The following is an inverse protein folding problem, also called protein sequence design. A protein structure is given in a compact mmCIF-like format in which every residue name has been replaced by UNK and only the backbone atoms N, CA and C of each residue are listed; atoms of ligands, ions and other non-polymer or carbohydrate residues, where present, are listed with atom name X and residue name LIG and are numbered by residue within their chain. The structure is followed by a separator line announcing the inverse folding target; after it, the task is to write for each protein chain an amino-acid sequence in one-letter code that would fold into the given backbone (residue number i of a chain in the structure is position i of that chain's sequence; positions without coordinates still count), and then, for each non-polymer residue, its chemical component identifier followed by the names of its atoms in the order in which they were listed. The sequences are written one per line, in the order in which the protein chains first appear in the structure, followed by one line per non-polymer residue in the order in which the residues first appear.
data_IF_741165819271
#
_entry.id   IF_741165819271
#
_cell.length_a   1.000
_cell.length_b   1.000
_cell.length_c   1.000
_cell.angle_alpha   90.00
_cell.angle_beta   90.00
_cell.angle_gamma   90.00
#
_symmetry.space_group_name_H-M   'P 1'
#
loop_
_entity.id
_entity.type
_entity.pdbx_description
1 polymer ?
#
# COMPACT_ATOMS: atom_id res chain seq x y z
N UNK A 1 8.73 -2.34 23.74
CA UNK A 1 7.38 -3.23 23.70
C UNK A 1 7.44 -3.70 22.45
N UNK A 2 6.85 -5.10 21.92
CA UNK A 2 6.57 -5.75 20.69
C UNK A 2 5.00 -4.60 20.24
N UNK A 3 4.73 -4.25 19.22
CA UNK A 3 3.41 -3.75 18.48
C UNK A 3 3.69 -4.64 17.36
N UNK A 4 2.38 -5.15 17.27
CA UNK A 4 2.11 -6.60 16.17
C UNK A 4 1.61 -5.71 14.81
N UNK A 5 0.82 -4.30 15.54
CA UNK A 5 0.43 -3.92 14.29
C UNK A 5 1.86 -3.00 13.63
N UNK A 6 2.36 -2.32 14.29
CA UNK A 6 3.91 -1.81 13.98
C UNK A 6 4.61 -3.00 13.17
N UNK A 7 4.80 -4.00 13.74
CA UNK A 7 5.40 -4.91 12.89
C UNK A 7 4.95 -5.33 11.76
N UNK A 8 3.82 -5.71 11.27
CA UNK A 8 2.75 -5.91 10.14
C UNK A 8 3.27 -4.75 9.09
N UNK A 9 2.47 -3.16 9.60
CA UNK A 9 2.88 -2.74 8.53
C UNK A 9 4.31 -2.28 8.38
N UNK A 10 5.54 -2.49 9.22
CA UNK A 10 6.59 -2.34 8.57
C UNK A 10 6.77 -3.63 7.69
N UNK A 11 6.33 -4.41 8.00
CA UNK A 11 6.72 -5.65 7.36
C UNK A 11 6.35 -5.19 5.50
N UNK A 12 4.84 -5.15 5.75
CA UNK A 12 4.28 -4.38 3.78
C UNK A 12 4.86 -3.75 3.60
N UNK A 13 5.08 -2.15 4.70
CA UNK A 13 6.37 -1.32 3.82
C UNK A 13 6.99 -1.90 3.15
N UNK A 14 8.10 -2.52 4.06
CA UNK A 14 9.00 -3.43 3.01
C UNK A 14 8.77 -4.37 2.17
N UNK A 15 7.88 -5.17 1.83
CA UNK A 15 7.85 -5.58 0.97
C UNK A 15 7.25 -5.21 -0.56
N UNK A 16 6.70 -3.36 -0.30
CA UNK A 16 6.90 -2.43 -1.26
C UNK A 16 8.01 -2.80 -2.27
N UNK A 17 7.83 -3.13 -3.54
CA UNK A 17 9.10 -3.21 -4.74
C UNK A 17 9.22 -4.71 -4.56
N UNK A 18 8.87 -5.36 -3.56
CA UNK A 18 9.31 -6.39 -3.79
C UNK A 18 8.50 -7.91 -3.90
N UNK A 19 7.06 -7.93 -3.72
CA UNK A 19 5.86 -8.02 -3.91
C UNK A 19 5.14 -7.70 -4.97
N UNK A 20 4.46 -8.24 -5.34
CA UNK A 20 3.24 -7.82 -6.56
C UNK A 20 2.17 -6.91 -5.63
N UNK A 21 2.09 -5.61 -6.17
CA UNK A 21 1.15 -5.00 -5.28
C UNK A 21 -0.24 -5.23 -4.58
N UNK A 22 -0.84 -5.89 -5.65
CA UNK A 22 -2.52 -6.79 -4.86
C UNK A 22 -2.26 -7.61 -4.04
N UNK A 23 -0.78 -8.35 -3.56
CA UNK A 23 -0.45 -9.19 -2.50
C UNK A 23 -0.61 -8.32 -1.26
N UNK A 24 0.13 -7.39 -1.47
CA UNK A 24 -0.02 -6.47 -0.23
C UNK A 24 -0.75 -6.07 0.22
N UNK A 25 -1.80 -5.30 -0.66
CA UNK A 25 -3.04 -4.84 -0.41
C UNK A 25 -3.56 -5.89 0.24
N UNK A 26 -4.08 -7.17 -0.38
CA UNK A 26 -5.11 -8.36 0.31
C UNK A 26 -4.40 -8.29 1.20
N UNK A 27 -2.85 -8.48 1.73
CA UNK A 27 -2.37 -8.97 3.21
C UNK A 27 -2.89 -7.89 4.16
N UNK A 28 -2.43 -6.72 3.50
CA UNK A 28 -3.19 -5.11 4.05
C UNK A 28 -4.84 -5.32 5.12
N UNK A 29 -5.40 -5.88 3.88
CA UNK A 29 -6.67 -5.46 3.71
C UNK A 29 -6.85 -6.64 4.99
N UNK A 30 -6.67 -7.68 4.65
CA UNK A 30 -6.72 -8.98 5.96
C UNK A 30 -6.16 -9.03 7.30
N UNK A 31 -5.23 -8.04 7.54
CA UNK A 31 -4.80 -7.39 8.64
C UNK A 31 -5.92 -6.09 9.32
N UNK A 32 -6.28 -5.71 8.40
CA UNK A 32 -7.28 -4.33 9.14
C UNK A 32 -8.76 -5.15 8.89
N UNK A 33 -9.42 -6.18 8.32
CA UNK A 33 -10.42 -6.97 8.78
C UNK A 33 -10.33 -7.73 10.26
N UNK A 34 -9.03 -7.98 10.81
CA UNK A 34 -8.83 -8.74 11.89
C UNK A 34 -8.43 -7.68 13.21
N UNK A 35 -8.47 -6.59 12.92
CA UNK A 35 -8.22 -5.22 13.39
C UNK A 35 -7.05 -5.01 14.07
N UNK A 36 -6.21 -5.17 13.34
CA UNK A 36 -4.44 -5.24 13.52
C UNK A 36 -4.36 -3.43 12.81
N UNK A 37 -4.34 -3.37 11.67
CA UNK A 37 -4.47 -2.55 11.13
C UNK A 37 -5.23 -1.48 11.32
N UNK A 38 -5.04 -0.07 11.07
CA UNK A 38 -6.10 1.02 11.26
C UNK A 38 -6.13 1.53 9.39
N UNK A 39 -7.20 2.38 9.38
CA UNK A 39 -7.21 2.69 8.12
C UNK A 39 -5.94 3.47 7.54
N UNK A 40 -5.57 4.26 8.64
CA UNK A 40 -4.62 4.89 8.72
C UNK A 40 -3.60 4.29 7.80
N UNK A 41 -3.06 3.26 8.50
CA UNK A 41 -2.01 2.12 7.81
C UNK A 41 -2.17 2.27 6.49
N UNK A 42 -3.39 1.77 6.34
CA UNK A 42 -3.58 1.03 4.82
C UNK A 42 -3.57 2.61 3.80
N UNK A 43 -3.72 3.36 4.35
CA UNK A 43 -3.26 4.86 3.47
C UNK A 43 -1.84 5.19 3.13
N UNK A 44 -1.11 5.12 4.56
CA UNK A 44 0.43 5.20 4.50
C UNK A 44 0.84 3.62 3.51
N UNK A 45 0.58 2.98 3.67
CA UNK A 45 0.51 1.27 2.56
C UNK A 45 0.43 1.45 0.96
N UNK A 46 -0.68 2.09 1.08
CA UNK A 46 -0.85 2.62 -0.34
C UNK A 46 0.16 3.48 -0.87
N UNK A 47 0.03 4.79 -0.04
CA UNK A 47 0.80 5.45 -0.82
C UNK A 47 2.71 5.48 -0.94
N UNK A 48 2.61 4.56 0.06
CA UNK A 48 4.29 3.83 -0.88
C UNK A 48 4.32 3.03 -1.87
N UNK A 49 3.14 2.32 -1.95
CA UNK A 49 2.98 1.59 -3.15
C UNK A 49 2.92 2.39 -4.69
N UNK A 50 1.94 3.71 -4.25
CA UNK A 50 1.65 4.64 -5.30
C UNK A 50 3.09 5.30 -5.94
N UNK A 51 4.11 5.25 -4.95
CA UNK A 51 5.20 6.05 -4.81
C UNK A 51 6.00 5.44 -5.93
N UNK A 52 6.04 4.43 -6.01
CA UNK A 52 6.79 3.96 -6.97
C UNK A 52 6.36 3.90 -8.35
N UNK A 53 5.55 4.43 -8.76
CA UNK A 53 4.79 4.51 -10.40
C UNK A 53 4.32 6.61 -10.45
N UNK A 54 5.33 7.27 -9.89
CA UNK A 54 5.19 8.92 -9.43
C UNK A 54 4.74 9.29 -11.34
N UNK A 55 5.44 8.89 -11.80
CA UNK A 55 5.22 9.70 -13.20
C UNK A 55 4.55 8.84 -14.02
N UNK A 56 3.98 7.49 -14.10
CA UNK A 56 3.32 7.10 -14.94
C UNK A 56 1.98 7.10 -14.63
N UNK A 57 1.31 7.36 -13.44
CA UNK A 57 0.52 7.20 -13.37
C UNK A 57 -0.44 8.54 -13.22
N UNK A 58 0.50 9.64 -13.66
CA UNK A 58 0.21 10.71 -13.64
C UNK A 58 0.44 10.93 -15.16
N UNK A 59 1.00 10.40 -16.21
CA UNK A 59 0.76 10.31 -17.47
C UNK A 59 -0.41 9.69 -18.20
N UNK A 60 -0.77 8.36 -17.63
CA UNK A 60 -2.27 7.44 -17.93
C UNK A 60 -3.11 8.04 -17.68
N UNK A 61 -3.39 8.70 -16.89
CA UNK A 61 -4.19 9.56 -16.41
C UNK A 61 -4.71 10.76 -17.35
N UNK A 62 -3.56 11.58 -17.39
CA UNK A 62 -3.80 12.77 -18.55
C UNK A 62 -3.94 11.99 -19.93
N UNK A 63 -3.26 11.44 -20.30
CA UNK A 63 -4.04 10.46 -21.82
C UNK A 63 -5.43 10.43 -21.64
N UNK A 64 -5.90 9.28 -20.35
CA UNK A 64 -7.21 8.86 -21.22
C UNK A 64 -8.36 10.15 -20.98
N UNK A 65 -7.87 11.39 -19.90
CA UNK A 65 -8.83 12.35 -20.03
C UNK A 65 -8.74 12.95 -21.54
N UNK A 66 -7.63 13.22 -22.05
CA UNK A 66 -7.72 14.00 -22.76
C UNK A 66 -8.33 13.70 -24.16
N UNK A 67 -8.85 12.32 -23.79
CA UNK A 67 -9.39 12.00 -24.98
C UNK A 67 -11.07 12.24 -25.06
#
# INVERSE_FOLDING_TARGET
MFSLREFIKKGLLDAVGKMADYQIILNAAGWFEKGVLLEEDLADIQAAIDAQYPEEVQNEEIEELSE
#
